data_IF_411705818252
#
_entry.id   IF_411705818252
#
_cell.length_a   1.000
_cell.length_b   1.000
_cell.length_c   1.000
_cell.angle_alpha   90.00
_cell.angle_beta   90.00
_cell.angle_gamma   90.00
#
_symmetry.space_group_name_H-M   'P 1'
#
loop_
_entity.id
_entity.type
_entity.pdbx_description
1 polymer ?
#
# COMPACT_ATOMS: atom_id res chain seq x y z
N UNK A 1 -5.16 -14.96 16.97
CA UNK A 1 -6.32 -14.32 16.88
C UNK A 1 -5.66 -13.32 15.78
N UNK A 2 -6.75 -12.90 14.49
CA UNK A 2 -6.20 -12.27 13.74
C UNK A 2 -6.63 -10.73 14.01
N UNK A 3 -5.24 -9.43 13.92
CA UNK A 3 -5.34 -7.91 14.04
C UNK A 3 -4.96 -7.56 12.88
N UNK A 4 -6.28 -6.49 12.68
CA UNK A 4 -6.20 -6.09 11.53
C UNK A 4 -5.54 -4.19 11.76
N UNK A 5 -4.82 -3.60 11.45
CA UNK A 5 -4.35 -2.23 11.52
C UNK A 5 -4.79 -1.38 10.03
N UNK A 6 -5.58 -0.11 10.26
CA UNK A 6 -5.66 0.77 9.12
C UNK A 6 -4.66 0.80 8.35
N UNK A 7 -4.17 1.51 6.94
CA UNK A 7 -2.97 1.98 6.74
C UNK A 7 -2.92 3.48 7.20
N UNK A 8 -1.73 4.15 6.87
CA UNK A 8 -1.72 5.24 7.46
C UNK A 8 -1.51 6.52 5.70
N UNK A 9 -1.66 6.97 5.42
CA UNK A 9 -1.73 7.98 4.34
C UNK A 9 -0.14 8.66 4.45
N UNK A 10 0.72 8.41 4.95
CA UNK A 10 1.68 8.96 4.70
C UNK A 10 2.58 7.57 4.36
N UNK A 11 3.77 7.36 3.42
CA UNK A 11 4.62 6.52 3.60
C UNK A 11 5.96 6.70 3.13
N UNK A 12 6.77 6.06 3.60
CA UNK A 12 8.77 6.26 3.57
C UNK A 12 8.68 6.13 2.08
N UNK A 13 9.51 7.30 1.52
CA UNK A 13 10.50 6.54 0.33
C UNK A 13 11.60 5.94 0.44
N UNK A 14 11.80 4.97 1.57
CA UNK A 14 12.51 4.10 1.18
C UNK A 14 12.46 3.29 0.69
N UNK A 15 13.30 2.49 -0.69
CA UNK A 15 12.79 1.39 -1.10
C UNK A 15 14.14 0.59 -0.84
N UNK A 16 14.27 -0.76 0.20
CA UNK A 16 14.98 -1.53 0.13
C UNK A 16 14.45 -2.51 1.39
N UNK A 17 14.26 -3.33 0.61
CA UNK A 17 14.31 -4.70 0.94
C UNK A 17 15.35 -5.57 1.49
N UNK A 18 15.50 -6.15 2.80
CA UNK A 18 16.33 -6.93 3.26
C UNK A 18 15.84 -8.14 3.51
N UNK A 19 14.71 -8.03 3.10
CA UNK A 19 14.08 -9.78 3.69
C UNK A 19 14.59 -10.82 1.87
N UNK A 20 15.31 -11.48 2.14
CA UNK A 20 15.03 -12.68 1.50
C UNK A 20 13.68 -13.37 0.93
N UNK A 21 13.68 -13.45 -0.35
CA UNK A 21 12.42 -13.82 -0.90
C UNK A 21 11.48 -13.89 -0.21
N UNK A 22 11.08 -12.07 -0.12
CA UNK A 22 9.71 -11.66 0.58
C UNK A 22 8.51 -12.04 0.11
N UNK A 23 7.29 -12.08 0.63
CA UNK A 23 6.16 -12.56 -0.23
C UNK A 23 5.80 -11.32 -1.06
N UNK A 24 4.93 -11.69 -1.68
CA UNK A 24 3.78 -10.39 -2.91
C UNK A 24 3.04 -10.39 -2.36
N UNK A 25 1.69 -9.34 -2.67
CA UNK A 25 0.69 -9.15 -1.79
C UNK A 25 -0.61 -10.25 -2.59
N UNK A 26 -1.92 -10.41 -1.69
CA UNK A 26 -2.55 -11.32 -2.55
C UNK A 26 -3.35 -11.10 -3.88
N UNK A 27 -3.49 -9.79 -3.97
CA UNK A 27 -4.52 -9.06 -4.77
C UNK A 27 -3.87 -8.09 -5.94
N UNK A 28 -2.58 -8.59 -6.00
CA UNK A 28 -1.76 -7.56 -7.04
C UNK A 28 -2.85 -7.57 -8.76
N UNK A 29 -3.48 -8.80 -9.20
CA UNK A 29 -4.38 -8.04 -9.94
C UNK A 29 -5.39 -7.26 -9.76
N UNK A 30 -6.22 -6.89 -8.95
CA UNK A 30 -7.09 -5.93 -8.75
C UNK A 30 -6.45 -5.11 -8.51
N UNK A 31 -4.89 -4.74 -8.16
CA UNK A 31 -4.17 -3.62 -7.87
C UNK A 31 -3.84 -3.14 -9.31
N UNK A 32 -3.17 -4.25 -10.12
CA UNK A 32 -3.16 -4.07 -11.51
C UNK A 32 -4.53 -2.74 -12.23
N UNK A 33 -5.53 -3.30 -12.29
CA UNK A 33 -6.59 -2.82 -12.76
C UNK A 33 -6.85 -1.21 -12.22
N UNK A 34 -6.88 -1.26 -10.94
CA UNK A 34 -6.59 0.06 -10.51
C UNK A 34 -5.86 1.05 -10.91
N UNK A 35 -4.46 0.89 -10.80
CA UNK A 35 -3.15 1.58 -11.04
C UNK A 35 -3.73 1.98 -12.85
N UNK A 36 -4.25 0.61 -13.35
CA UNK A 36 -4.12 1.05 -15.32
C UNK A 36 -5.18 2.15 -15.18
N UNK A 37 -6.62 2.32 -14.43
CA UNK A 37 -7.11 3.24 -14.38
C UNK A 37 -6.78 4.91 -13.74
N UNK A 38 -5.39 4.61 -12.95
CA UNK A 38 -5.10 5.68 -12.38
C UNK A 38 -3.76 6.04 -13.13
N UNK A 39 -3.18 5.68 -13.99
CA UNK A 39 -2.58 6.00 -15.27
C UNK A 39 -2.93 6.38 -16.23
N UNK A 40 -4.39 6.50 -16.45
CA UNK A 40 -4.99 7.37 -17.62
C UNK A 40 -5.50 8.63 -17.03
N UNK A 41 -5.38 9.30 -15.51
CA UNK A 41 -5.23 10.43 -14.94
C UNK A 41 -4.10 11.47 -14.87
N UNK A 42 -4.31 12.28 -15.28
CA UNK A 42 -3.08 13.66 -14.95
C UNK A 42 -3.43 14.15 -13.92
N UNK A 43 -2.58 14.79 -13.30
CA UNK A 43 -2.60 15.09 -11.79
C UNK A 43 -3.88 16.34 -11.33
N UNK A 44 -4.06 16.76 -12.49
CA UNK A 44 -5.33 17.70 -12.13
C UNK A 44 -6.22 16.73 -11.71
N UNK A 45 -6.79 15.66 -12.55
CA UNK A 45 -7.66 14.32 -12.01
C UNK A 45 -7.48 13.86 -11.13
N UNK A 46 -6.73 13.68 -10.34
CA UNK A 46 -6.16 13.25 -8.98
C UNK A 46 -6.14 13.91 -7.99
N UNK A 47 -6.02 15.55 -8.03
CA UNK A 47 -6.38 16.35 -7.19
C UNK A 47 -7.95 16.17 -7.11
N UNK A 48 -8.72 16.18 -8.10
CA UNK A 48 -10.34 16.44 -7.61
C UNK A 48 -10.31 15.03 -7.28
N UNK A 49 -9.89 14.00 -7.44
CA UNK A 49 -10.23 12.17 -7.28
C UNK A 49 -10.19 12.02 -5.58
N UNK A 50 -8.92 12.52 -5.00
CA UNK A 50 -8.36 12.70 -3.75
C UNK A 50 -8.57 13.65 -3.05
N UNK A 51 -8.60 14.57 -3.56
CA UNK A 51 -8.68 16.21 -2.17
C UNK A 51 -7.58 16.31 -1.95
N UNK A 52 -6.62 16.58 -2.45
CA UNK A 52 -4.78 16.62 -2.03
C UNK A 52 -4.07 17.89 -2.94
N UNK A 53 -3.27 18.03 -2.29
CA UNK A 53 -2.48 19.42 -2.91
C UNK A 53 -2.16 18.80 -4.41
N UNK A 54 -1.54 20.09 -5.54
CA UNK A 54 -0.47 19.74 -6.77
C UNK A 54 0.29 19.12 -6.60
N UNK A 55 1.68 19.37 -5.65
CA UNK A 55 2.54 18.67 -5.32
C UNK A 55 2.71 16.95 -5.08
N UNK A 56 1.24 16.93 -4.03
CA UNK A 56 0.83 15.26 -4.00
C UNK A 56 0.60 14.30 -4.88
N UNK A 57 -0.49 15.29 -5.91
CA UNK A 57 -1.20 14.60 -7.36
C UNK A 57 0.10 14.31 -8.05
N UNK A 58 0.84 15.45 -8.40
CA UNK A 58 2.23 15.04 -9.08
C UNK A 58 2.65 13.97 -8.67
N UNK A 59 3.02 13.66 -7.28
CA UNK A 59 4.35 12.46 -6.93
C UNK A 59 3.17 11.64 -6.84
N UNK A 60 1.96 11.21 -6.85
CA UNK A 60 1.09 10.31 -7.45
C UNK A 60 1.03 9.43 -7.79
N UNK A 61 1.00 11.04 -9.32
CA UNK A 61 1.31 10.44 -10.80
C UNK A 61 1.93 10.18 -11.50
N UNK A 62 3.02 10.28 -10.87
CA UNK A 62 4.37 10.06 -11.35
C UNK A 62 4.73 8.19 -10.49
N UNK A 63 4.43 7.89 -9.27
CA UNK A 63 4.20 6.92 -8.56
C UNK A 63 3.27 5.80 -9.36
N UNK A 64 2.32 6.26 -9.87
CA UNK A 64 1.52 5.42 -10.42
C UNK A 64 2.43 5.11 -12.06
N UNK A 65 2.52 6.14 -12.59
CA UNK A 65 3.40 5.42 -14.31
C UNK A 65 4.45 4.91 -13.77
N UNK A 66 5.15 4.68 -12.84
CA UNK A 66 6.24 3.84 -12.00
C UNK A 66 5.89 2.47 -11.72
N UNK A 67 4.54 2.69 -11.30
CA UNK A 67 4.06 1.24 -10.71
C UNK A 67 3.74 0.09 -11.70
N UNK A 68 4.56 -1.37 -10.97
CA UNK A 68 4.19 -2.51 -12.09
C UNK A 68 4.05 -3.97 -10.97
N UNK A 69 3.92 -4.75 -11.43
CA UNK A 69 3.68 -6.02 -10.53
C UNK A 69 4.94 -7.05 -10.14
N UNK A 70 6.17 -6.13 -10.69
CA UNK A 70 7.74 -6.68 -10.89
C UNK A 70 8.38 -5.76 -9.69
N UNK A 71 8.08 -6.25 -8.61
CA UNK A 71 8.39 -5.98 -7.17
C UNK A 71 10.17 -6.44 -6.69
N UNK A 72 10.74 -5.28 -6.67
CA UNK A 72 12.27 -5.91 -6.58
C UNK A 72 12.76 -5.26 -4.95
N UNK A 73 13.95 -5.13 -4.37
CA UNK A 73 14.74 -4.05 -3.63
C UNK A 73 14.64 -2.78 -3.45
N UNK A 74 14.90 -2.26 -4.93
CA UNK A 74 15.02 -1.18 -5.14
C UNK A 74 13.98 -0.67 -5.74
N UNK A 75 12.94 -1.10 -5.54
CA UNK A 75 11.56 -0.21 -6.04
C UNK A 75 10.68 -0.78 -4.61
N UNK A 76 10.71 -1.23 -4.18
CA UNK A 76 9.78 -1.71 -3.05
C UNK A 76 10.04 -2.28 -2.03
N UNK A 77 9.51 -2.16 -0.36
CA UNK A 77 9.74 -2.49 0.89
C UNK A 77 8.61 -3.28 1.32
N UNK A 78 8.78 -4.06 2.48
CA UNK A 78 7.35 -4.84 2.99
C UNK A 78 6.60 -3.30 3.30
N UNK A 79 5.36 -3.82 3.56
CA UNK A 79 4.26 -3.12 3.81
C UNK A 79 4.46 -2.50 5.37
N UNK A 80 4.91 -3.24 6.84
CA UNK A 80 5.35 -2.85 7.79
C UNK A 80 6.09 -2.09 8.04
N UNK A 81 6.96 -2.08 7.07
CA UNK A 81 8.34 -0.80 6.93
C UNK A 81 7.76 0.34 6.58
N UNK A 82 7.12 0.28 5.65
CA UNK A 82 6.41 1.55 4.48
C UNK A 82 5.39 2.67 5.39
N UNK A 83 4.51 1.46 6.13
CA UNK A 83 3.56 3.04 6.22
C UNK A 83 4.01 3.76 7.60
N UNK A 84 3.47 4.90 7.46
CA UNK A 84 3.98 5.81 8.65
C UNK A 84 3.17 6.21 9.39
N UNK A 85 2.70 6.72 10.41
CA UNK A 85 1.73 7.40 11.39
C UNK A 85 2.05 6.04 12.53
N UNK A 86 0.86 6.95 13.66
CA UNK A 86 1.17 6.74 14.84
C UNK A 86 0.91 5.31 15.53
N UNK A 87 0.49 4.32 15.02
CA UNK A 87 -0.02 2.68 14.75
C UNK A 87 1.59 2.26 14.57
N UNK A 88 2.09 2.52 13.60
CA UNK A 88 3.20 2.23 13.17
C UNK A 88 4.73 2.82 14.20
N UNK A 89 4.43 3.77 14.56
CA UNK A 89 5.45 4.20 15.16
C UNK A 89 4.89 3.41 16.70
N UNK A 90 4.03 2.92 17.35
CA UNK A 90 3.79 2.51 18.42
C UNK A 90 4.10 1.15 18.22
N UNK A 91 3.74 0.53 17.30
CA UNK A 91 4.40 -0.54 17.28
C UNK A 91 6.02 -0.89 16.46
N UNK A 92 6.60 0.24 16.53
CA UNK A 92 8.42 0.29 16.65
C UNK A 92 9.02 -1.22 15.80
N UNK A 93 8.78 -1.31 14.73
CA UNK A 93 8.78 -2.92 13.64
C UNK A 93 10.29 -2.93 13.98
N UNK A 94 10.97 -1.67 13.81
CA UNK A 94 12.82 -1.74 13.86
C UNK A 94 13.32 -2.54 14.80
N UNK A 95 12.46 -2.67 16.54
CA UNK A 95 13.28 -3.00 17.06
C UNK A 95 12.55 -4.60 17.53
N UNK A 96 11.55 -5.29 16.42
CA UNK A 96 11.42 -6.58 16.35
C UNK A 96 11.90 -7.49 16.39
N UNK A 97 12.65 -8.54 15.85
CA UNK A 97 12.92 -9.40 15.88
C UNK A 97 12.82 -10.78 15.33
N UNK A 98 13.42 -11.76 14.64
CA UNK A 98 12.60 -12.61 13.42
C UNK A 98 11.66 -13.12 13.66
N UNK A 99 11.61 -13.86 15.15
CA UNK A 99 10.32 -14.49 15.50
C UNK A 99 8.79 -13.79 15.76
N UNK A 100 9.52 -12.45 16.34
CA UNK A 100 8.43 -11.32 16.40
C UNK A 100 7.38 -10.72 14.95
N UNK A 101 8.60 -11.06 14.07
CA UNK A 101 8.32 -10.60 12.51
C UNK A 101 7.01 -11.41 12.01
N UNK A 102 7.56 -13.00 12.45
CA UNK A 102 7.10 -14.08 11.48
C UNK A 102 5.67 -14.05 12.40
N UNK A 103 5.63 -13.87 13.80
CA UNK A 103 4.31 -13.50 14.84
C UNK A 103 3.26 -12.79 14.24
N UNK A 104 3.84 -11.52 13.79
CA UNK A 104 3.07 -10.55 13.38
C UNK A 104 2.46 -10.70 11.92
N UNK A 105 3.21 -11.45 10.77
CA UNK A 105 3.38 -11.96 9.54
C UNK A 105 1.89 -12.83 9.63
N UNK A 106 1.72 -14.02 10.62
CA UNK A 106 0.47 -14.85 11.01
C UNK A 106 -0.35 -14.34 11.50
N UNK A 107 -0.01 -13.18 12.28
CA UNK A 107 -1.80 -12.41 13.09
C UNK A 107 -2.06 -10.66 12.84
N UNK A 108 -1.21 -10.43 12.14
CA UNK A 108 -1.37 -9.21 11.65
C UNK A 108 -1.63 -8.67 9.96
N UNK A 109 -3.25 -8.57 9.99
CA UNK A 109 -3.55 -7.86 8.49
C UNK A 109 -3.45 -6.35 8.47
N UNK A 110 -3.01 -5.53 7.26
CA UNK A 110 -3.20 -4.34 7.04
C UNK A 110 -3.69 -3.95 5.80
N UNK A 111 -5.15 -3.03 5.89
CA UNK A 111 -5.63 -2.66 4.94
C UNK A 111 -5.50 -1.27 3.87
N UNK A 112 -5.43 -1.59 2.73
CA UNK A 112 -4.96 -0.54 1.40
C UNK A 112 -5.78 -0.62 0.73
N UNK A 113 -6.28 0.41 0.14
CA UNK A 113 -6.79 0.87 -1.04
C UNK A 113 -6.65 0.62 -1.88
N UNK A 114 -5.14 0.17 -2.16
CA UNK A 114 -4.96 -0.47 -3.48
C UNK A 114 -4.31 -2.04 -3.53
N UNK A 115 -4.30 -2.43 -2.65
CA UNK A 115 -3.67 -4.10 -2.38
C UNK A 115 -4.37 -4.56 -1.76
N UNK A 116 -5.91 -3.65 -1.21
CA UNK A 116 -6.80 -4.78 -0.48
C UNK A 116 -6.36 -5.02 0.92
N UNK A 117 -6.10 -6.59 0.98
CA UNK A 117 -5.20 -7.02 2.59
C UNK A 117 -3.74 -6.90 2.63
N UNK A 118 -2.90 -6.71 3.46
CA UNK A 118 -1.83 -6.92 3.31
C UNK A 118 -1.22 -7.65 4.33
N UNK A 119 -0.15 -8.76 4.62
CA UNK A 119 0.25 -8.87 5.47
C UNK A 119 1.47 -8.20 5.38
N UNK A 120 2.39 -7.70 7.39
CA UNK A 120 3.59 -7.12 7.31
C UNK A 120 4.55 -7.14 6.23
N UNK A 121 4.62 -8.08 5.97
CA UNK A 121 6.20 -8.30 5.37
C UNK A 121 5.47 -8.46 3.81
N UNK A 122 4.34 -8.20 2.93
CA UNK A 122 4.07 -8.06 1.84
C UNK A 122 5.08 -7.25 1.29
N UNK A 123 5.58 -7.15 0.09
CA UNK A 123 6.55 -6.03 -0.43
C UNK A 123 5.44 -4.95 -1.40
N UNK A 124 5.43 -4.05 -0.83
CA UNK A 124 4.64 -2.47 -1.66
C UNK A 124 5.38 -1.48 -2.13
N UNK A 125 4.60 -0.82 -3.23
CA UNK A 125 5.83 0.47 -4.07
C UNK A 125 4.98 1.14 -3.11
N UNK A 126 5.36 2.64 -3.14
CA UNK A 126 4.74 3.76 -2.48
C UNK A 126 3.41 4.09 -3.17
N UNK A 127 2.16 4.41 -2.75
CA UNK A 127 0.76 5.00 -3.24
C UNK A 127 0.44 5.77 -2.48
N UNK A 128 -0.69 6.24 -3.26
CA UNK A 128 -1.97 7.04 -2.16
C UNK A 128 -2.66 6.65 -2.80
N UNK A 129 -3.60 5.87 -2.10
CA UNK A 129 -5.09 5.81 -2.75
C UNK A 129 -6.03 5.12 -1.42
N UNK A 130 -6.84 6.08 -0.97
CA UNK A 130 -7.89 5.93 0.29
C UNK A 130 -8.73 4.83 0.04
N UNK A 131 -9.56 4.41 0.91
CA UNK A 131 -9.96 3.11 0.67
C UNK A 131 -11.58 3.58 0.45
N UNK A 132 -11.57 5.38 1.31
CA UNK A 132 -12.89 5.65 0.76
C UNK A 132 -12.78 6.78 -0.54
N UNK A 133 -11.80 6.23 -1.38
CA UNK A 133 -11.75 6.98 -2.78
C UNK A 133 -12.94 6.29 -3.39
N UNK A 134 -14.22 7.28 -4.17
CA UNK A 134 -14.52 6.94 -5.04
C UNK A 134 -14.24 6.65 -7.05
N UNK A 135 -13.47 5.98 -6.61
CA UNK A 135 -13.06 5.46 -8.22
C UNK A 135 -13.92 4.49 -8.65
N UNK A 136 -14.44 5.10 -9.84
CA UNK A 136 -15.34 4.46 -11.02
C UNK A 136 -14.37 3.05 -11.23
N UNK A 137 -14.39 1.97 -10.44
CA UNK A 137 -13.79 0.81 -11.01
C UNK A 137 -15.04 -0.06 -11.75
N UNK A 138 -15.06 -0.37 -12.91
CA UNK A 138 -15.62 -1.41 -13.68
C UNK A 138 -15.02 -3.00 -13.11
N UNK A 139 -14.94 -3.13 -11.68
CA UNK A 139 -14.52 -4.12 -11.04
C UNK A 139 -15.69 -4.51 -10.58
N UNK A 140 -15.91 -6.00 -10.85
CA UNK A 140 -16.49 -6.51 -9.71
C UNK A 140 -16.51 -7.04 -8.54
N UNK A 141 -15.94 -6.59 -8.10
CA UNK A 141 -15.73 -6.49 -5.92
C UNK A 141 -15.50 -5.00 -5.96
N UNK A 142 -16.89 -5.08 -5.33
CA UNK A 142 -17.22 -4.00 -4.65
C UNK A 142 -16.17 -4.37 -2.93
N UNK A 143 -15.21 -4.31 -3.23
CA UNK A 143 -14.92 -3.99 -1.34
C UNK A 143 -15.05 -3.01 -0.95
N UNK A 144 -16.70 -3.27 -0.52
CA UNK A 144 -17.66 -3.22 0.33
C UNK A 144 -17.50 -3.27 2.28
N UNK A 145 -16.33 -3.24 2.31
CA UNK A 145 -16.12 -3.77 3.84
C UNK A 145 -17.06 -2.73 4.94
N UNK A 146 -18.58 -3.27 4.75
CA UNK A 146 -19.46 -2.57 5.96
C UNK A 146 -18.55 -3.26 7.20
N UNK A 147 -18.09 -2.20 8.26
CA UNK A 147 -18.04 -3.26 9.24
C UNK A 147 -19.67 -2.57 9.82
#
# INVERSE_FOLDING_TARGET
MLTVLSPAKKLSNECCSDTDNPPSPQFLNQSKELVTQLKQMDPVDLMSLMGISENLATLNWERMQAWNKSFKPDNSREAVYSFKGDTYIGLNVETLGSDDLQFAQDNIRILSGLYGILRPLDLIMPYRLEMGTKLKAKISFSFSIRF
#
